data_IF_268751650668
#
_entry.id   IF_268751650668
#
_cell.length_a   1.000
_cell.length_b   1.000
_cell.length_c   1.000
_cell.angle_alpha   90.00
_cell.angle_beta   90.00
_cell.angle_gamma   90.00
#
_symmetry.space_group_name_H-M   'P 1'
#
loop_
_entity.id
_entity.type
_entity.pdbx_description
1 polymer ?
#
# COMPACT_ATOMS: atom_id res chain seq x y z
N UNK A 1 -13.70 1.33 -11.44
CA UNK A 1 -13.75 1.57 -9.92
C UNK A 1 -13.00 2.75 -9.63
N UNK A 2 -13.54 4.32 -9.66
CA UNK A 2 -12.91 5.14 -8.93
C UNK A 2 -12.38 4.80 -7.14
N UNK A 3 -10.84 5.10 -7.58
CA UNK A 3 -9.78 4.55 -5.52
C UNK A 3 -10.29 5.71 -5.05
N UNK A 4 -10.67 5.76 -3.67
CA UNK A 4 -10.49 6.42 -2.69
C UNK A 4 -8.94 6.99 -2.03
N UNK A 5 -9.13 8.27 -2.72
CA UNK A 5 -7.70 8.87 -2.18
C UNK A 5 -7.61 8.96 -0.64
N UNK A 6 -6.28 8.56 -0.12
CA UNK A 6 -6.30 8.81 1.47
C UNK A 6 -4.69 9.68 1.60
N UNK A 7 -5.10 10.59 2.24
CA UNK A 7 -3.47 11.56 3.05
C UNK A 7 -2.27 10.64 3.23
N UNK A 8 -2.84 8.99 3.33
CA UNK A 8 -1.28 8.30 4.01
C UNK A 8 -1.15 7.28 2.19
N UNK A 9 -1.76 7.84 0.90
CA UNK A 9 -1.71 7.20 -0.16
C UNK A 9 0.22 7.92 -0.32
N UNK A 10 0.90 7.47 -1.20
CA UNK A 10 2.34 7.81 -1.81
C UNK A 10 1.99 8.58 -3.19
N UNK A 11 2.61 9.41 -2.83
CA UNK A 11 3.48 10.58 -4.06
C UNK A 11 3.53 9.71 -5.62
N UNK A 12 3.46 10.23 -6.62
CA UNK A 12 3.99 9.47 -7.71
C UNK A 12 5.94 9.46 -7.80
N UNK A 13 6.41 10.13 -7.25
CA UNK A 13 7.96 10.25 -7.00
C UNK A 13 8.09 8.79 -6.17
N UNK A 14 7.71 8.96 -4.83
CA UNK A 14 7.99 8.16 -3.76
C UNK A 14 7.54 6.47 -4.86
N UNK A 15 6.22 6.40 -5.01
CA UNK A 15 5.82 5.15 -6.09
C UNK A 15 6.85 4.57 -7.08
N UNK A 16 7.77 5.74 -7.56
CA UNK A 16 8.95 5.36 -8.62
C UNK A 16 10.12 4.65 -7.74
N UNK A 17 10.32 4.84 -7.08
CA UNK A 17 11.14 4.15 -5.84
C UNK A 17 10.94 2.87 -5.94
N UNK A 18 10.03 2.68 -5.14
CA UNK A 18 8.92 1.75 -4.36
C UNK A 18 9.06 0.73 -5.87
N UNK A 19 8.47 0.51 -6.77
CA UNK A 19 8.31 -0.10 -7.91
C UNK A 19 9.30 -0.94 -8.67
N UNK A 20 10.30 -0.36 -8.70
CA UNK A 20 11.81 -0.73 -8.81
C UNK A 20 11.90 -1.59 -7.64
N UNK A 21 11.46 -2.02 -6.42
CA UNK A 21 11.98 -3.05 -5.83
C UNK A 21 11.17 -4.17 -5.82
N UNK A 22 9.61 -3.96 -6.58
CA UNK A 22 8.67 -4.58 -6.47
C UNK A 22 8.92 -6.18 -7.99
N UNK A 23 9.27 -7.34 -7.49
CA UNK A 23 10.15 -8.20 -8.08
C UNK A 23 8.46 -8.29 -10.02
N UNK A 24 9.02 -8.19 -10.75
CA UNK A 24 8.23 -8.51 -12.06
C UNK A 24 7.19 -9.96 -11.15
N UNK A 25 6.48 -10.19 -12.57
CA UNK A 25 5.37 -11.41 -12.08
C UNK A 25 6.56 -12.84 -12.10
N UNK A 26 6.48 -13.71 -11.98
CA UNK A 26 6.90 -14.93 -11.81
C UNK A 26 6.71 -15.55 -13.19
N UNK A 27 7.55 -15.81 -13.94
CA UNK A 27 6.97 -16.39 -15.71
C UNK A 27 6.67 -17.82 -14.62
N UNK A 28 5.64 -18.30 -15.45
CA UNK A 28 4.67 -19.62 -15.45
C UNK A 28 3.80 -19.52 -13.71
N UNK A 29 3.53 -18.44 -13.45
CA UNK A 29 2.37 -18.62 -11.94
C UNK A 29 1.55 -17.74 -12.70
N UNK A 30 0.56 -17.53 -11.81
CA UNK A 30 -0.68 -16.43 -11.67
C UNK A 30 -0.37 -15.27 -11.56
N UNK A 31 -0.77 -14.45 -13.31
CA UNK A 31 -0.92 -13.33 -13.31
C UNK A 31 -1.06 -12.21 -12.28
N UNK A 32 -0.41 -11.35 -12.22
CA UNK A 32 -1.27 -9.93 -11.23
C UNK A 32 -1.79 -9.13 -11.94
N UNK A 33 -3.35 -9.76 -11.07
CA UNK A 33 -4.78 -9.20 -11.58
C UNK A 33 -4.70 -7.70 -10.99
N UNK A 34 -3.85 -7.04 -9.85
CA UNK A 34 -4.65 -6.40 -8.81
C UNK A 34 -3.14 -5.03 -9.24
N UNK A 35 -3.37 -4.06 -8.95
CA UNK A 35 -2.49 -2.82 -9.11
C UNK A 35 -1.67 -3.18 -7.74
N UNK A 36 -0.39 -3.12 -8.05
CA UNK A 36 0.34 -3.37 -6.82
C UNK A 36 0.43 -1.82 -6.03
N UNK A 37 0.52 -0.62 -6.65
CA UNK A 37 0.31 0.69 -6.36
C UNK A 37 -0.84 0.92 -5.46
N UNK A 38 -1.97 0.02 -5.38
CA UNK A 38 -3.11 0.37 -4.78
C UNK A 38 -3.06 -0.76 -3.58
N UNK A 39 -2.16 -1.82 -3.44
CA UNK A 39 -1.91 -2.67 -2.18
C UNK A 39 -0.57 -1.76 -1.76
N UNK A 40 -0.08 -1.11 -2.17
CA UNK A 40 1.14 -0.48 -0.97
C UNK A 40 0.32 0.62 -0.22
N UNK A 41 -0.57 1.04 -1.20
CA UNK A 41 -1.23 2.70 -0.26
C UNK A 41 -1.76 2.09 0.66
N UNK A 42 -2.84 0.59 0.65
CA UNK A 42 -3.59 -0.01 1.20
C UNK A 42 -2.77 -0.36 2.50
N UNK A 43 -1.82 -0.83 2.66
CA UNK A 43 -0.71 -1.31 3.38
C UNK A 43 -0.36 0.08 4.58
N UNK A 44 -0.14 1.26 3.82
CA UNK A 44 0.57 2.41 4.27
C UNK A 44 -0.81 2.92 4.94
N UNK A 45 -1.62 2.89 4.38
CA UNK A 45 -3.58 3.23 5.27
C UNK A 45 -3.10 2.17 6.53
N UNK A 46 -3.10 0.94 6.35
CA UNK A 46 -3.78 0.17 7.94
C UNK A 46 -2.47 0.48 8.81
N UNK A 47 -0.87 0.27 8.61
CA UNK A 47 0.10 0.83 9.71
C UNK A 47 -0.46 2.43 10.19
N UNK A 48 -0.34 3.36 9.08
CA UNK A 48 -0.52 4.87 10.03
C UNK A 48 -1.49 4.94 10.30
N UNK A 49 -2.92 4.62 10.01
CA UNK A 49 -4.39 4.76 10.44
C UNK A 49 -4.48 3.96 12.00
N UNK A 50 -4.61 2.63 11.40
CA UNK A 50 -4.76 1.75 11.98
C UNK A 50 -4.17 1.68 13.52
N UNK A 51 -2.46 1.78 13.19
CA UNK A 51 -1.71 1.69 15.21
C UNK A 51 -2.03 3.20 15.70
N UNK A 52 -2.68 4.27 14.99
CA UNK A 52 -3.02 5.47 16.28
C UNK A 52 -4.27 5.13 16.91
N UNK A 53 -4.86 4.41 16.25
CA UNK A 53 -5.98 3.38 17.24
C UNK A 53 -5.87 2.54 18.35
N UNK A 54 -5.06 1.15 17.67
CA UNK A 54 -3.92 0.27 18.84
C UNK A 54 -3.30 1.10 19.52
N UNK A 55 -2.54 1.59 19.48
CA UNK A 55 -1.72 2.60 20.48
C UNK A 55 -2.71 3.40 21.83
N UNK A 56 -4.20 4.37 21.28
CA UNK A 56 -5.16 4.70 21.53
C UNK A 56 -5.34 3.61 22.43
N UNK A 57 -5.60 1.65 22.04
CA UNK A 57 -6.80 1.16 23.03
C UNK A 57 -5.84 0.42 23.57
N UNK A 58 -4.52 0.50 23.48
CA UNK A 58 -3.30 -0.42 24.69
C UNK A 58 -3.57 0.70 25.65
N UNK A 59 -3.35 2.34 25.66
CA UNK A 59 -2.81 3.05 26.47
C UNK A 59 -4.39 3.56 27.12
N UNK A 60 -5.52 2.92 27.35
CA UNK A 60 -6.35 2.65 27.98
C UNK A 60 -6.67 2.05 28.90
#
# INVERSE_FOLDING_TARGET
MTRQAYPTDLSDAEWQIIALLIPPTKPGGWSRTTDMRAVVNANFYFIFVANRLCLAYVAA
#
